data_IF_465935980439
#
_entry.id   IF_465935980439
#
_cell.length_a   1.000
_cell.length_b   1.000
_cell.length_c   1.000
_cell.angle_alpha   90.00
_cell.angle_beta   90.00
_cell.angle_gamma   90.00
#
_symmetry.space_group_name_H-M   'P 1'
#
loop_
_entity.id
_entity.type
_entity.pdbx_description
1 polymer ?
#
# COMPACT_ATOMS: atom_id res chain seq x y z
N UNK A 1 -8.11 -16.01 30.12
CA UNK A 1 -7.78 -14.92 29.01
C UNK A 1 -8.70 -14.10 29.61
N UNK A 2 -10.41 -14.53 30.58
CA UNK A 2 -11.50 -14.04 30.85
C UNK A 2 -11.34 -13.01 31.70
N UNK A 3 -9.87 -12.76 32.08
CA UNK A 3 -9.71 -12.19 33.65
C UNK A 3 -8.90 -11.04 33.48
N UNK A 4 -8.28 -11.10 31.73
CA UNK A 4 -8.09 -9.74 31.36
C UNK A 4 -9.14 -8.78 30.45
N UNK A 5 -10.03 -9.11 30.18
CA UNK A 5 -11.27 -8.62 29.65
C UNK A 5 -12.44 -8.43 30.60
N UNK A 6 -12.49 -8.43 31.69
CA UNK A 6 -13.27 -8.40 32.64
C UNK A 6 -13.32 -7.35 33.49
N UNK A 7 -13.76 -6.43 33.93
CA UNK A 7 -14.02 -4.84 34.33
C UNK A 7 -13.76 -5.39 35.52
N UNK A 8 -14.28 -6.68 36.07
CA UNK A 8 -14.31 -7.17 37.78
C UNK A 8 -13.37 -8.27 38.42
N UNK A 9 -13.19 -9.13 37.31
CA UNK A 9 -12.73 -10.25 37.11
C UNK A 9 -13.93 -11.61 36.98
N UNK A 10 -15.26 -10.89 37.10
CA UNK A 10 -15.95 -12.04 37.81
C UNK A 10 -16.58 -12.07 35.95
N UNK A 11 -17.05 -10.80 35.45
CA UNK A 11 -18.35 -11.07 34.28
C UNK A 11 -17.42 -10.15 32.96
N UNK A 12 -17.61 -11.19 31.39
CA UNK A 12 -17.27 -10.48 30.30
C UNK A 12 -18.42 -9.85 30.47
N UNK A 13 -18.87 -8.25 29.98
CA UNK A 13 -19.46 -8.28 29.18
C UNK A 13 -20.26 -9.03 27.52
N UNK A 14 -21.23 -8.97 28.11
CA UNK A 14 -21.61 -9.73 26.79
C UNK A 14 -21.25 -9.59 25.33
N UNK A 15 -21.50 -8.06 25.03
CA UNK A 15 -20.80 -7.32 24.16
C UNK A 15 -19.40 -8.04 23.70
N UNK A 16 -18.43 -8.14 24.89
CA UNK A 16 -17.28 -8.48 24.78
C UNK A 16 -17.18 -10.10 24.67
N UNK A 17 -17.50 -10.65 24.06
CA UNK A 17 -17.66 -12.45 24.09
C UNK A 17 -17.02 -12.70 23.00
N UNK A 18 -17.69 -12.34 22.12
CA UNK A 18 -16.97 -12.96 20.48
C UNK A 18 -15.62 -12.37 20.15
N UNK A 19 -14.69 -11.44 20.92
CA UNK A 19 -13.51 -11.51 20.66
C UNK A 19 -12.78 -12.41 22.10
N UNK A 20 -13.22 -12.08 22.81
CA UNK A 20 -12.76 -13.79 23.99
C UNK A 20 -12.47 -14.96 23.09
N UNK A 21 -13.91 -15.24 22.46
CA UNK A 21 -14.06 -16.59 21.20
C UNK A 21 -12.59 -16.39 20.47
N UNK A 22 -13.11 -15.48 19.81
CA UNK A 22 -11.62 -15.30 18.84
C UNK A 22 -10.30 -15.43 19.15
N UNK A 23 -9.75 -14.86 20.82
CA UNK A 23 -8.46 -15.02 21.34
C UNK A 23 -8.29 -16.55 21.37
N UNK A 24 -9.62 -16.85 22.02
CA UNK A 24 -9.19 -18.49 22.54
C UNK A 24 -9.57 -19.52 22.01
N UNK A 25 -9.57 -19.05 20.37
CA UNK A 25 -9.26 -19.93 19.42
C UNK A 25 -7.91 -20.41 18.96
N UNK A 26 -7.10 -19.90 19.05
CA UNK A 26 -5.53 -20.35 18.83
C UNK A 26 -5.02 -21.48 19.29
N UNK A 27 -4.58 -22.10 18.26
CA UNK A 27 -3.98 -23.37 18.50
C UNK A 27 -2.76 -23.28 19.82
N UNK A 28 -2.25 -22.51 19.97
CA UNK A 28 -1.52 -22.26 20.88
C UNK A 28 -1.42 -21.20 21.39
N UNK A 29 -1.85 -21.22 23.13
CA UNK A 29 -2.39 -20.49 23.62
C UNK A 29 -0.65 -19.02 24.11
N UNK A 30 0.16 -19.58 24.23
CA UNK A 30 1.30 -19.37 24.55
C UNK A 30 1.31 -17.67 23.81
N UNK A 31 1.80 -17.51 22.44
CA UNK A 31 1.85 -16.31 21.43
C UNK A 31 0.91 -15.38 22.33
N UNK A 32 -0.49 -15.64 22.47
CA UNK A 32 -1.54 -14.67 22.52
C UNK A 32 -1.38 -13.65 24.04
N UNK A 33 -0.94 -15.05 25.04
CA UNK A 33 -0.84 -14.63 26.31
C UNK A 33 0.24 -13.31 26.34
N UNK A 34 1.47 -14.03 25.32
CA UNK A 34 2.76 -13.22 25.70
C UNK A 34 2.38 -12.01 24.68
N UNK A 35 1.71 -11.92 23.93
CA UNK A 35 0.95 -10.86 23.12
C UNK A 35 0.15 -9.64 24.14
N UNK A 36 -0.75 -10.54 24.84
CA UNK A 36 -1.87 -9.46 25.47
C UNK A 36 -1.07 -8.98 26.82
N UNK A 37 -0.17 -9.39 27.15
CA UNK A 37 0.97 -9.17 28.46
C UNK A 37 2.07 -7.76 27.49
N UNK A 38 2.61 -8.24 26.52
CA UNK A 38 3.83 -6.48 26.22
C UNK A 38 3.33 -6.11 24.92
N UNK A 39 2.18 -6.29 24.20
CA UNK A 39 1.51 -5.75 23.36
C UNK A 39 1.11 -4.28 23.55
N UNK A 40 1.63 -3.03 22.96
CA UNK A 40 0.96 -2.05 23.01
C UNK A 40 -0.37 -2.45 22.77
N UNK A 41 -0.99 -2.60 21.44
CA UNK A 41 -2.27 -3.16 21.16
C UNK A 41 -2.90 -3.86 22.13
N UNK A 42 -2.57 -4.51 22.67
CA UNK A 42 -3.18 -5.16 23.92
C UNK A 42 -3.58 -4.17 25.05
N UNK A 43 -2.86 -3.13 25.54
CA UNK A 43 -2.83 -2.40 26.48
C UNK A 43 -4.25 -1.14 25.72
N UNK A 44 -4.08 -0.95 24.59
CA UNK A 44 -5.25 -0.02 24.04
C UNK A 44 -6.30 -1.12 23.77
N UNK A 45 -6.81 -1.93 23.82
CA UNK A 45 -7.53 -2.83 23.86
C UNK A 45 -8.48 -3.03 25.33
N UNK A 46 -7.27 -3.21 25.87
CA UNK A 46 -7.84 -3.01 27.61
C UNK A 46 -8.48 -1.81 27.83
N UNK A 47 -8.03 -0.69 27.52
CA UNK A 47 -8.30 0.84 27.97
C UNK A 47 -9.59 0.95 26.96
N UNK A 48 -9.86 0.66 26.44
CA UNK A 48 -11.10 0.89 24.77
C UNK A 48 -12.50 -0.45 25.73
N UNK A 49 -11.70 -1.10 26.44
CA UNK A 49 -13.02 -2.22 26.95
C UNK A 49 -13.75 -2.07 28.07
N UNK A 50 -12.48 -0.63 28.41
CA UNK A 50 -13.42 -0.11 29.96
C UNK A 50 -14.47 0.39 29.59
N UNK A 51 -15.00 1.38 28.36
CA UNK A 51 -15.95 1.67 27.78
C UNK A 51 -16.10 1.39 26.50
N UNK A 52 -17.43 -0.06 26.41
CA UNK A 52 -17.45 -0.89 25.90
C UNK A 52 -18.87 0.19 24.52
N UNK A 53 -19.78 0.68 25.36
CA UNK A 53 -20.54 1.52 24.70
C UNK A 53 -19.88 2.66 23.69
N UNK A 54 -19.12 2.94 23.68
CA UNK A 54 -18.49 3.88 22.65
C UNK A 54 -17.38 3.50 21.48
N UNK A 55 -17.27 1.85 21.64
CA UNK A 55 -16.53 1.29 20.82
C UNK A 55 -17.23 1.47 19.20
N UNK A 56 -16.81 2.43 18.59
CA UNK A 56 -17.18 2.35 17.21
C UNK A 56 -16.05 2.44 16.06
N UNK A 57 -16.06 2.85 15.44
CA UNK A 57 -15.10 3.37 14.05
C UNK A 57 -14.30 4.58 14.32
N UNK A 58 -14.69 5.79 15.04
CA UNK A 58 -14.67 7.09 15.03
C UNK A 58 -14.27 7.46 16.40
N UNK A 59 -14.27 6.64 17.31
CA UNK A 59 -13.79 6.74 18.61
C UNK A 59 -12.11 6.43 18.31
N UNK A 60 -11.93 5.23 17.50
CA UNK A 60 -10.82 4.68 17.23
C UNK A 60 -10.02 5.98 15.61
N UNK A 61 -10.95 6.36 14.94
CA UNK A 61 -10.44 7.22 14.03
C UNK A 61 -9.41 8.71 14.95
N UNK A 62 -10.14 8.79 16.79
CA UNK A 62 -9.78 10.35 16.92
C UNK A 62 -8.67 9.67 17.79
N UNK A 63 -8.15 8.41 18.22
CA UNK A 63 -6.80 8.19 18.56
C UNK A 63 -5.54 8.55 18.00
N UNK A 64 -4.54 8.33 18.15
CA UNK A 64 -3.26 8.76 17.41
C UNK A 64 -2.96 7.09 16.76
N UNK A 65 -2.78 7.05 15.32
CA UNK A 65 -3.08 6.13 14.23
C UNK A 65 -1.66 5.61 14.05
N UNK A 66 -1.54 4.69 14.30
CA UNK A 66 0.14 3.87 14.32
C UNK A 66 -0.17 2.10 13.78
N UNK A 67 -0.03 1.03 14.35
CA UNK A 67 0.52 -0.36 14.08
C UNK A 67 -1.04 -0.94 15.37
N UNK A 68 -1.05 -0.01 16.66
CA UNK A 68 -1.14 -0.55 17.29
C UNK A 68 -2.91 -0.49 17.19
N UNK A 69 -3.44 1.22 16.58
CA UNK A 69 -4.82 1.00 16.52
C UNK A 69 -5.20 0.63 15.26
N UNK A 70 -4.42 -0.09 14.21
CA UNK A 70 -5.11 -0.67 13.09
C UNK A 70 -4.82 -2.11 13.39
N UNK A 71 -4.35 -2.35 14.51
CA UNK A 71 -4.37 -3.51 14.90
C UNK A 71 -5.40 -4.35 15.99
N UNK A 72 -6.05 -2.93 16.38
CA UNK A 72 -7.17 -3.32 17.70
C UNK A 72 -8.18 -3.50 16.42
N UNK A 73 -8.37 -2.67 15.39
CA UNK A 73 -9.62 -1.96 14.96
C UNK A 73 -9.53 -3.42 13.67
N UNK A 74 -8.67 -4.00 13.02
CA UNK A 74 -8.81 -5.05 12.84
C UNK A 74 -9.08 -6.54 13.04
N UNK A 75 -8.93 -6.54 14.66
CA UNK A 75 -9.19 -7.70 15.64
C UNK A 75 -10.58 -7.62 16.20
N UNK A 76 -10.89 -6.14 15.68
CA UNK A 76 -12.57 -5.94 16.37
C UNK A 76 -13.16 -6.27 15.33
N UNK A 77 -13.38 -5.99 14.15
CA UNK A 77 -13.83 -6.27 13.01
C UNK A 77 -13.90 -7.41 12.46
N UNK A 78 -12.16 -8.42 13.12
CA UNK A 78 -12.67 -9.83 12.69
C UNK A 78 -13.43 -10.62 13.81
N UNK A 79 -13.61 -10.11 14.68
CA UNK A 79 -14.21 -10.47 16.23
C UNK A 79 -15.94 -10.42 15.75
N UNK A 80 -16.28 -9.97 14.81
CA UNK A 80 -17.38 -8.96 14.28
C UNK A 80 -18.04 -8.04 15.39
N UNK A 81 -17.54 -7.18 16.27
CA UNK A 81 -17.79 -6.28 16.77
C UNK A 81 -17.54 -4.64 16.07
N UNK A 82 -17.06 -4.59 15.20
CA UNK A 82 -17.06 -3.92 14.11
C UNK A 82 -17.99 -3.83 12.67
N UNK A 83 -18.15 -3.11 12.20
CA UNK A 83 -18.37 -3.52 10.64
C UNK A 83 -17.73 -3.51 10.04
N UNK A 84 -17.26 -4.49 8.88
CA UNK A 84 -15.93 -4.36 7.93
C UNK A 84 -15.96 -2.88 7.16
N UNK A 85 -15.00 -2.27 6.78
CA UNK A 85 -15.32 -0.83 6.26
C UNK A 85 -13.54 -0.62 5.42
N UNK A 86 -14.17 -0.25 4.51
CA UNK A 86 -12.57 0.15 3.69
C UNK A 86 -11.62 1.10 4.35
N UNK A 87 -10.85 0.64 5.01
CA UNK A 87 -9.66 0.99 6.60
C UNK A 87 -8.95 2.08 5.57
N UNK A 88 -8.00 1.33 4.69
CA UNK A 88 -7.19 2.65 4.11
C UNK A 88 -7.77 3.65 3.54
N UNK A 89 -9.11 3.80 2.68
CA UNK A 89 -9.91 5.50 2.74
C UNK A 89 -10.40 5.75 4.41
N UNK A 90 -10.43 5.16 5.12
CA UNK A 90 -11.00 6.05 6.33
C UNK A 90 -9.42 6.63 6.86
N UNK A 91 -8.32 6.04 6.81
CA UNK A 91 -7.15 6.50 7.22
C UNK A 91 -6.91 7.87 6.50
N UNK A 92 -6.58 7.66 5.24
CA UNK A 92 -6.28 9.23 4.12
C UNK A 92 -7.52 10.10 4.31
N UNK A 93 -8.36 9.41 4.31
CA UNK A 93 -9.53 10.96 4.82
C UNK A 93 -9.74 11.77 6.18
N UNK A 94 -8.93 10.80 7.15
CA UNK A 94 -8.56 11.33 8.29
C UNK A 94 -7.29 12.28 8.68
N UNK A 95 -6.51 11.09 8.05
CA UNK A 95 -5.34 11.85 7.53
C UNK A 95 -5.05 13.57 7.22
N UNK A 96 -5.77 13.29 6.08
CA UNK A 96 -6.45 14.55 5.38
C UNK A 96 -6.70 15.68 6.02
N UNK A 97 -7.66 15.30 6.84
CA UNK A 97 -8.63 16.32 7.82
C UNK A 97 -7.79 16.90 8.42
N UNK A 98 -6.81 15.73 9.17
CA UNK A 98 -6.14 15.93 10.35
C UNK A 98 -4.68 17.16 9.70
N UNK A 99 -4.43 16.70 8.52
CA UNK A 99 -3.47 17.33 7.78
C UNK A 99 -3.59 18.99 7.41
N UNK A 100 -4.79 19.16 6.99
CA UNK A 100 -4.81 20.28 6.57
C UNK A 100 -5.59 21.75 7.34
N UNK A 101 -5.64 20.59 9.00
CA UNK A 101 -6.13 21.56 9.94
C UNK A 101 -5.05 22.53 10.38
N UNK A 102 -3.69 21.31 10.12
CA UNK A 102 -1.88 22.30 10.59
C UNK A 102 -1.72 23.20 9.68
N UNK A 103 -2.15 23.01 8.53
CA UNK A 103 -1.90 24.38 7.53
C UNK A 103 -2.13 25.58 7.14
N UNK A 104 -1.39 26.45 7.26
CA UNK A 104 -1.97 27.88 6.75
C UNK A 104 -3.18 28.06 5.93
N UNK A 105 -3.53 28.99 5.99
CA UNK A 105 -5.46 29.51 5.62
C UNK A 105 -4.70 29.12 3.77
N UNK A 106 -4.25 30.11 3.20
CA UNK A 106 -3.65 30.14 1.91
C UNK A 106 -3.23 28.87 1.37
N UNK A 107 -2.29 27.76 1.74
CA UNK A 107 -2.08 26.39 1.30
C UNK A 107 -2.76 25.50 1.57
N UNK A 108 -3.86 25.94 2.39
CA UNK A 108 -4.87 24.83 2.50
C UNK A 108 -6.52 24.83 2.09
N UNK A 109 -6.52 26.31 1.05
CA UNK A 109 -7.53 26.12 0.09
C UNK A 109 -7.01 25.87 -1.11
N UNK A 110 -5.79 25.92 -1.07
CA UNK A 110 -4.89 24.76 -2.75
C UNK A 110 -5.31 23.79 -2.45
N UNK A 111 -4.88 23.01 -1.16
CA UNK A 111 -4.88 21.27 -1.31
C UNK A 111 -5.70 20.93 -0.65
N UNK A 112 -6.50 21.69 -0.45
CA UNK A 112 -7.80 20.64 0.14
C UNK A 112 -9.13 20.06 -1.21
N UNK A 113 -9.14 21.51 -2.14
CA UNK A 113 -9.81 20.80 -3.95
C UNK A 113 -9.12 20.04 -4.16
N UNK A 114 -7.33 19.94 -4.35
CA UNK A 114 -6.47 18.76 -4.72
C UNK A 114 -7.01 17.34 -4.13
N UNK A 115 -6.69 17.47 -2.96
CA UNK A 115 -6.67 16.41 -2.13
C UNK A 115 -7.89 15.54 -2.39
N UNK A 116 -9.57 16.61 -2.45
CA UNK A 116 -10.93 15.79 -2.09
C UNK A 116 -10.83 15.24 -4.07
N UNK A 117 -10.73 16.06 -4.72
CA UNK A 117 -11.26 15.85 -6.07
C UNK A 117 -9.95 15.03 -7.08
N UNK A 118 -8.80 15.19 -6.85
CA UNK A 118 -7.98 14.50 -7.49
C UNK A 118 -7.54 13.01 -6.79
N UNK A 119 -7.09 13.21 -5.71
CA UNK A 119 -6.70 11.91 -4.53
C UNK A 119 -8.04 11.26 -3.96
N UNK A 120 -8.84 11.84 -3.42
CA UNK A 120 -9.99 11.03 -2.60
C UNK A 120 -10.53 10.63 -3.43
N UNK A 121 -11.69 11.20 -4.62
CA UNK A 121 -12.15 10.77 -5.53
C UNK A 121 -11.76 9.66 -6.33
N UNK A 122 -10.40 9.24 -7.07
CA UNK A 122 -9.96 8.30 -7.35
C UNK A 122 -9.85 7.02 -6.35
N UNK A 123 -9.08 7.48 -4.93
CA UNK A 123 -9.49 6.46 -3.77
C UNK A 123 -10.65 5.90 -3.53
N UNK A 124 -11.53 6.79 -3.15
CA UNK A 124 -13.34 6.31 -3.31
C UNK A 124 -13.73 5.30 -4.37
N UNK A 125 -13.37 5.34 -5.70
CA UNK A 125 -13.50 4.62 -7.04
C UNK A 125 -13.15 3.34 -6.56
N UNK A 126 -11.34 3.11 -6.32
CA UNK A 126 -10.64 1.94 -6.12
C UNK A 126 -11.12 1.20 -5.06
N UNK A 127 -11.70 1.67 -3.70
CA UNK A 127 -11.74 1.13 -2.75
C UNK A 127 -13.20 0.70 -3.08
N UNK A 128 -13.97 1.14 -4.08
CA UNK A 128 -15.41 0.66 -4.30
C UNK A 128 -15.22 -1.28 -4.66
N UNK A 129 -14.20 -0.97 -5.68
CA UNK A 129 -13.36 -2.27 -6.37
C UNK A 129 -12.75 -3.11 -5.46
N UNK A 130 -12.54 -2.84 -3.75
CA UNK A 130 -11.29 -3.91 -3.20
C UNK A 130 -10.06 -3.65 -3.47
N UNK A 131 -9.50 -2.58 -4.50
CA UNK A 131 -8.79 -2.77 -4.76
C UNK A 131 -7.60 -1.52 -4.30
N UNK A 132 -8.22 -1.29 -3.07
CA UNK A 132 -7.39 0.14 -2.43
C UNK A 132 -6.85 -0.44 -1.41
N UNK A 133 -5.60 -0.13 -1.45
CA UNK A 133 -4.25 -1.20 -0.96
C UNK A 133 -3.47 0.04 0.26
N UNK A 134 -2.61 -0.57 1.17
CA UNK A 134 -2.26 -0.21 1.95
C UNK A 134 -0.94 1.03 1.27
N UNK A 135 -0.21 0.12 0.18
CA UNK A 135 0.48 0.81 0.11
C UNK A 135 0.03 2.30 -1.10
N UNK A 136 -1.25 1.81 -1.67
CA UNK A 136 -1.45 2.84 -2.62
C UNK A 136 -2.13 4.27 -1.24
N UNK A 137 -2.69 3.64 -0.52
CA UNK A 137 -2.81 5.05 0.71
C UNK A 137 -1.45 5.67 1.18
N UNK A 138 -0.77 4.96 1.18
CA UNK A 138 0.75 5.62 1.05
C UNK A 138 1.56 6.65 0.20
N UNK A 139 1.24 5.87 -0.54
CA UNK A 139 1.34 6.81 -2.13
C UNK A 139 0.37 8.00 -2.05
N UNK A 140 -0.78 8.49 -2.15
CA UNK A 140 -2.03 9.15 -1.88
C UNK A 140 -1.28 10.17 -0.81
N UNK A 141 -0.72 9.81 0.02
CA UNK A 141 -0.47 10.84 1.27
C UNK A 141 0.80 11.54 0.75
N UNK A 142 1.64 10.30 -0.09
CA UNK A 142 3.22 11.12 -0.11
C UNK A 142 2.57 12.13 -1.32
N UNK A 143 2.10 12.07 -2.02
CA UNK A 143 1.49 13.23 -3.16
C UNK A 143 0.84 14.61 -2.77
N UNK A 144 0.12 14.09 -1.06
CA UNK A 144 -0.14 15.14 -0.57
C UNK A 144 0.54 16.09 0.12
N UNK A 145 1.18 15.40 0.52
CA UNK A 145 2.99 15.44 1.20
C UNK A 145 3.87 16.81 0.34
N UNK A 146 3.60 16.46 -0.59
CA UNK A 146 5.06 16.68 -2.20
C UNK A 146 4.05 18.01 -2.19
N UNK A 147 2.64 18.00 -2.23
CA UNK A 147 1.87 19.25 -2.51
C UNK A 147 2.33 20.48 -1.53
N UNK A 148 2.28 19.63 -0.61
CA UNK A 148 2.41 20.78 0.94
C UNK A 148 3.91 21.22 0.74
N UNK A 149 4.62 20.44 0.55
CA UNK A 149 5.99 20.77 0.53
C UNK A 149 7.00 21.71 -0.93
N UNK A 150 5.93 21.60 -1.90
CA UNK A 150 6.07 22.14 -2.63
C UNK A 150 5.57 23.65 -2.78
N UNK A 151 4.24 23.87 -2.05
CA UNK A 151 3.66 25.28 -1.41
C UNK A 151 4.27 26.32 -0.30
N UNK A 152 4.91 24.97 0.49
CA UNK A 152 5.67 25.64 1.09
C UNK A 152 7.32 26.37 0.78
N UNK A 153 7.89 25.81 0.04
CA UNK A 153 9.23 26.24 -1.02
C UNK A 153 8.70 27.53 -1.71
N UNK A 154 7.23 27.47 -2.70
CA UNK A 154 7.43 28.70 -3.48
C UNK A 154 7.12 29.67 -2.71
N UNK A 155 6.13 29.61 -0.98
CA UNK A 155 6.40 30.63 -0.04
C UNK A 155 7.64 31.03 0.11
N UNK A 156 8.90 30.28 0.63
CA UNK A 156 10.20 30.41 0.82
C UNK A 156 10.75 31.42 -0.55
N UNK A 157 10.19 31.45 -1.32
CA UNK A 157 11.02 31.19 -2.84
C UNK A 157 10.22 33.29 -3.13
N UNK A 158 9.23 33.19 -2.19
CA UNK A 158 8.16 34.32 -2.39
C UNK A 158 7.37 34.74 -3.93
N UNK A 159 7.59 33.01 -4.14
CA UNK A 159 6.76 33.16 -5.51
C UNK A 159 5.44 32.52 -5.35
N UNK A 160 4.22 32.95 -6.42
CA UNK A 160 2.82 32.57 -6.74
C UNK A 160 2.71 31.51 -7.62
N UNK A 161 1.94 30.87 -7.60
CA UNK A 161 1.57 29.64 -8.42
C UNK A 161 1.57 30.56 -10.74
N UNK A 162 1.25 31.72 -10.01
CA UNK A 162 0.83 32.69 -11.21
C UNK A 162 1.90 33.42 -11.87
N UNK A 163 3.05 33.53 -11.32
CA UNK A 163 4.61 34.12 -11.20
C UNK A 163 5.24 32.61 -11.61
N UNK A 164 5.23 31.67 -11.33
CA UNK A 164 6.03 30.44 -11.36
C UNK A 164 6.19 29.89 -12.92
N UNK A 165 7.97 29.72 -12.73
CA UNK A 165 8.39 29.90 -14.73
C UNK A 165 8.71 28.20 -14.36
N UNK A 166 9.41 27.76 -15.79
CA UNK A 166 9.87 26.42 -16.06
C UNK A 166 10.83 26.17 -15.04
N UNK A 167 11.52 27.31 -14.98
CA UNK A 167 12.99 27.15 -14.42
C UNK A 167 13.00 26.95 -12.69
N UNK A 168 11.96 27.45 -12.21
CA UNK A 168 12.07 27.49 -11.01
C UNK A 168 11.43 26.13 -10.75
N UNK A 169 10.61 25.54 -11.57
CA UNK A 169 9.99 23.86 -11.26
C UNK A 169 11.12 23.17 -11.89
N UNK A 170 12.35 23.55 -12.65
CA UNK A 170 13.46 22.70 -12.92
C UNK A 170 14.48 22.63 -11.33
N UNK A 171 14.64 23.95 -10.81
CA UNK A 171 15.19 24.23 -9.77
C UNK A 171 14.54 22.81 -8.67
N UNK A 172 13.01 23.12 -8.66
CA UNK A 172 12.51 22.43 -7.48
C UNK A 172 13.03 20.89 -7.44
N UNK A 173 12.59 20.54 -8.85
CA UNK A 173 12.92 18.96 -9.24
C UNK A 173 14.33 18.37 -9.03
N UNK A 174 15.00 19.22 -9.17
CA UNK A 174 16.66 18.86 -8.93
C UNK A 174 16.93 19.36 -7.27
N UNK A 175 16.62 20.12 -6.46
CA UNK A 175 16.73 20.49 -5.14
C UNK A 175 16.17 19.21 -4.41
N UNK A 176 15.11 18.20 -5.07
CA UNK A 176 14.11 17.32 -4.12
C UNK A 176 13.37 16.04 -5.32
N UNK A 177 15.25 15.31 -5.17
CA UNK A 177 14.56 14.21 -6.56
C UNK A 177 13.97 13.44 -6.19
N UNK A 178 13.44 13.09 -4.63
CA UNK A 178 12.48 11.90 -4.39
C UNK A 178 10.54 12.56 -4.12
N UNK A 179 10.74 13.97 -4.12
CA UNK A 179 9.47 14.65 -3.95
C UNK A 179 9.40 14.77 -5.71
N UNK A 180 10.15 14.96 -6.57
CA UNK A 180 9.82 15.57 -7.94
C UNK A 180 8.36 14.25 -8.93
N UNK A 181 8.96 13.09 -8.58
CA UNK A 181 7.73 12.27 -9.28
C UNK A 181 6.07 12.73 -8.17
N UNK A 182 6.53 13.26 -7.16
CA UNK A 182 5.42 13.10 -5.90
C UNK A 182 4.77 14.15 -6.21
N UNK A 183 5.32 15.40 -6.62
CA UNK A 183 4.81 16.57 -6.87
C UNK A 183 4.18 16.77 -8.21
N UNK A 184 4.23 16.01 -9.46
CA UNK A 184 3.59 16.03 -10.57
C UNK A 184 2.26 16.07 -10.57
N UNK A 185 1.01 15.09 -9.94
CA UNK A 185 -0.21 14.84 -10.00
C UNK A 185 -0.70 16.51 -9.44
N UNK A 186 0.25 17.01 -8.40
CA UNK A 186 -0.82 18.59 -8.28
C UNK A 186 0.26 19.54 -9.28
N UNK A 187 1.08 19.14 -9.63
CA UNK A 187 1.09 19.97 -10.79
C UNK A 187 0.46 20.42 -12.07
N UNK A 188 0.20 19.00 -12.39
CA UNK A 188 -0.75 19.02 -13.44
C UNK A 188 -2.28 19.25 -12.93
N UNK A 189 -2.52 19.21 -12.02
CA UNK A 189 -3.64 19.39 -11.56
C UNK A 189 -4.23 20.89 -11.08
N UNK A 190 -2.98 21.58 -10.77
CA UNK A 190 -2.96 23.14 -11.01
C UNK A 190 -2.90 24.00 -11.99
N UNK A 191 -2.25 23.38 -13.45
CA UNK A 191 -2.21 23.65 -14.64
C UNK A 191 -3.58 23.24 -15.47
N UNK A 192 -4.36 21.85 -15.20
CA UNK A 192 -5.55 21.97 -15.23
C UNK A 192 -6.90 22.93 -14.90
N UNK A 193 -6.30 23.63 -14.19
CA UNK A 193 -7.32 24.48 -13.18
C UNK A 193 -6.62 25.93 -13.70
N UNK A 194 -6.13 26.61 -14.31
CA UNK A 194 -5.49 27.66 -14.99
C UNK A 194 -4.59 28.85 -13.57
N UNK A 195 -4.47 27.27 -12.48
CA UNK A 195 -3.73 28.31 -11.48
C UNK A 195 -2.67 28.60 -11.53
N UNK A 196 -1.28 27.43 -12.45
CA UNK A 196 -0.19 28.30 -13.22
C UNK A 196 -0.24 29.06 -14.56
N UNK A 197 1.17 29.74 -14.91
CA UNK A 197 0.95 29.72 -16.24
C UNK A 197 0.98 28.46 -16.98
N UNK A 198 0.24 28.60 -18.14
CA UNK A 198 0.13 27.43 -19.33
C UNK A 198 0.92 27.02 -20.11
N UNK A 199 1.57 25.44 -19.78
CA UNK A 199 3.22 24.61 -20.69
C UNK A 199 3.83 24.73 -19.34
N UNK A 200 3.50 24.31 -18.35
CA UNK A 200 4.38 24.03 -17.39
C UNK A 200 4.88 22.61 -17.62
N UNK A 201 5.87 22.03 -17.51
CA UNK A 201 6.34 20.31 -17.39
C UNK A 201 7.20 19.83 -16.87
N UNK A 202 7.26 19.54 -15.59
CA UNK A 202 8.28 18.45 -15.15
C UNK A 202 8.45 17.25 -15.66
N UNK A 203 9.13 17.16 -16.37
CA UNK A 203 9.85 16.01 -17.17
C UNK A 203 10.03 14.94 -15.99
N UNK A 204 9.04 13.44 -16.23
CA UNK A 204 9.48 12.79 -15.50
C UNK A 204 10.36 11.20 -16.74
N UNK A 205 11.31 11.26 -16.33
CA UNK A 205 11.69 10.05 -17.12
C UNK A 205 11.22 9.00 -16.89
N UNK A 206 10.52 8.17 -17.75
CA UNK A 206 10.05 7.12 -17.30
C UNK A 206 10.91 6.17 -15.93
N UNK A 207 10.12 5.23 -15.31
CA UNK A 207 11.24 4.41 -14.31
C UNK A 207 11.86 3.52 -15.10
N UNK A 208 13.02 3.80 -15.03
CA UNK A 208 13.84 2.96 -15.82
C UNK A 208 13.83 1.52 -14.97
N UNK A 209 12.97 0.29 -15.29
CA UNK A 209 13.78 -1.01 -14.84
C UNK A 209 15.02 -1.59 -14.60
N UNK A 210 16.21 -1.62 -14.08
CA UNK A 210 17.05 -1.42 -14.21
C UNK A 210 17.25 -2.04 -15.15
N UNK A 211 17.66 -1.46 -16.61
CA UNK A 211 17.93 -2.03 -17.68
C UNK A 211 19.05 -2.75 -18.49
N UNK A 212 19.36 -3.95 -17.18
CA UNK A 212 20.37 -4.68 -17.91
C UNK A 212 20.14 -6.03 -17.04
N UNK A 213 18.88 -6.24 -16.91
CA UNK A 213 18.63 -7.98 -17.35
C UNK A 213 20.01 -8.99 -18.20
N UNK A 214 20.81 -9.10 -17.23
CA UNK A 214 21.68 -9.87 -18.15
C UNK A 214 21.31 -11.51 -19.07
N UNK A 215 21.02 -11.13 -20.41
CA UNK A 215 20.95 -12.81 -21.26
C UNK A 215 21.40 -13.98 -20.68
N UNK A 216 20.86 -15.03 -20.71
CA UNK A 216 21.09 -16.08 -19.42
C UNK A 216 22.26 -16.48 -20.42
N UNK A 217 22.37 -16.76 -21.29
CA UNK A 217 23.19 -16.77 -22.36
C UNK A 217 24.50 -16.15 -22.29
N UNK A 218 24.57 -15.21 -22.10
CA UNK A 218 25.73 -13.97 -21.45
C UNK A 218 25.87 -14.17 -20.37
N UNK A 219 25.80 -14.94 -19.11
CA UNK A 219 25.50 -15.01 -17.64
C UNK A 219 26.47 -16.41 -17.74
N UNK A 220 26.17 -17.52 -18.71
CA UNK A 220 27.05 -18.77 -18.48
C UNK A 220 28.50 -18.79 -19.16
N UNK A 221 28.08 -17.83 -20.72
CA UNK A 221 29.52 -17.26 -20.93
C UNK A 221 30.52 -16.82 -20.11
N UNK A 222 30.08 -16.04 -19.39
CA UNK A 222 31.10 -14.90 -18.23
C UNK A 222 31.51 -15.96 -17.11
N UNK A 223 30.51 -16.75 -16.49
CA UNK A 223 30.62 -18.11 -15.71
C UNK A 223 31.57 -18.55 -15.96
N UNK A 224 31.54 -18.70 -17.27
CA UNK A 224 32.38 -20.34 -17.83
C UNK A 224 34.17 -19.51 -18.05
N UNK A 225 33.88 -17.98 -18.46
CA UNK A 225 35.08 -17.52 -18.35
C UNK A 225 35.64 -17.51 -17.02
N UNK A 226 34.78 -16.81 -15.95
CA UNK A 226 35.54 -17.03 -14.77
C UNK A 226 35.60 -18.07 -14.32
N UNK A 227 35.34 -18.99 -14.44
CA UNK A 227 35.93 -20.50 -13.62
C UNK A 227 36.98 -20.43 -15.11
N UNK A 228 37.47 -20.38 -16.37
CA UNK A 228 38.54 -20.95 -16.90
C UNK A 228 39.62 -20.46 -17.12
N UNK A 229 39.15 -18.80 -17.39
CA UNK A 229 40.30 -17.89 -17.14
C UNK A 229 41.86 -17.80 -16.27
N UNK A 230 42.89 -18.34 -16.75
CA UNK A 230 44.43 -18.87 -15.96
C UNK A 230 44.96 -17.22 -15.81
N UNK A 231 44.21 -15.92 -16.16
CA UNK A 231 44.72 -15.06 -15.96
C UNK A 231 44.99 -14.36 -14.53
N UNK A 232 43.38 -14.92 -14.24
CA UNK A 232 43.24 -14.48 -12.82
C UNK A 232 43.70 -15.41 -11.60
N UNK A 233 43.62 -14.62 -10.53
CA UNK A 233 44.02 -15.75 -9.20
C UNK A 233 42.98 -16.70 -8.64
N UNK A 234 43.43 -17.53 -8.40
CA UNK A 234 42.30 -18.68 -8.22
C UNK A 234 41.43 -17.80 -7.25
N UNK A 235 41.81 -16.97 -6.12
CA UNK A 235 40.64 -16.58 -4.82
C UNK A 235 39.52 -15.26 -5.46
N UNK A 236 39.97 -15.18 -6.72
CA UNK A 236 39.47 -14.13 -7.32
C UNK A 236 38.01 -14.81 -8.25
N UNK A 237 38.57 -15.95 -9.11
CA UNK A 237 38.11 -17.01 -9.92
C UNK A 237 36.47 -17.39 -9.26
N UNK A 238 36.92 -17.89 -7.93
CA UNK A 238 35.90 -18.90 -6.56
C UNK A 238 35.12 -17.61 -6.52
N UNK A 239 35.49 -16.67 -5.97
CA UNK A 239 34.46 -15.21 -5.26
C UNK A 239 33.74 -14.71 -6.37
N UNK A 240 34.21 -14.62 -7.60
CA UNK A 240 33.43 -13.65 -8.82
C UNK A 240 32.19 -15.55 -9.35
N UNK A 241 32.82 -16.61 -9.20
CA UNK A 241 31.91 -17.61 -9.29
C UNK A 241 30.73 -17.69 -8.69
N UNK A 242 30.73 -17.72 -7.23
CA UNK A 242 30.10 -17.41 -6.54
C UNK A 242 28.91 -16.39 -6.05
N UNK A 243 29.57 -15.25 -6.82
CA UNK A 243 28.81 -13.87 -6.57
C UNK A 243 27.50 -14.24 -7.54
N UNK A 244 28.47 -14.57 -8.80
CA UNK A 244 27.35 -14.56 -10.27
C UNK A 244 26.58 -15.75 -9.88
N UNK A 245 26.92 -17.01 -9.61
CA UNK A 245 25.71 -17.73 -8.94
C UNK A 245 24.30 -17.40 -8.11
N UNK A 246 24.92 -17.09 -7.28
CA UNK A 246 24.19 -16.77 -5.97
C UNK A 246 23.87 -15.61 -5.99
N UNK A 247 24.00 -14.12 -6.69
CA UNK A 247 23.34 -12.97 -6.58
C UNK A 247 22.53 -12.89 -7.91
N UNK A 248 22.38 -13.34 -9.39
CA UNK A 248 21.33 -13.77 -10.61
C UNK A 248 20.15 -14.24 -10.24
N UNK A 249 19.72 -14.80 -9.14
CA UNK A 249 18.25 -15.85 -8.73
C UNK A 249 17.61 -15.36 -7.82
N UNK A 250 16.72 -13.68 -8.29
CA UNK A 250 15.42 -13.67 -7.69
C UNK A 250 14.49 -12.92 -8.46
N UNK A 251 14.89 -13.18 -10.15
CA UNK A 251 13.48 -12.94 -10.79
C UNK A 251 13.67 -13.46 -12.21
N UNK A 252 12.89 -14.88 -11.90
CA UNK A 252 12.40 -15.72 -12.61
C UNK A 252 11.48 -15.32 -13.64
N UNK A 253 11.79 -14.92 -14.82
CA UNK A 253 10.63 -14.44 -15.46
C UNK A 253 10.72 -15.29 -16.63
N UNK A 254 9.67 -16.05 -16.64
CA UNK A 254 8.71 -17.21 -17.98
C UNK A 254 9.30 -16.22 -19.03
N UNK A 255 9.67 -16.86 -20.02
CA UNK A 255 9.43 -16.72 -21.32
C UNK A 255 8.46 -16.87 -21.78
N UNK A 256 7.22 -15.94 -22.95
CA UNK A 256 6.13 -16.22 -23.35
C UNK A 256 6.89 -16.73 -25.21
N UNK A 257 6.67 -17.63 -25.53
CA UNK A 257 6.21 -18.03 -26.63
C UNK A 257 6.84 -19.73 -26.77
N UNK A 258 5.88 -20.66 -26.58
CA UNK A 258 6.01 -21.59 -27.30
C UNK A 258 4.24 -22.24 -27.84
N UNK A 259 4.32 -22.77 -29.08
CA UNK A 259 2.41 -22.59 -29.52
C UNK A 259 2.33 -23.92 -28.64
N UNK A 260 0.83 -24.44 -28.66
CA UNK A 260 0.07 -25.03 -27.83
C UNK A 260 -0.12 -26.15 -29.00
N UNK A 261 0.78 -27.02 -29.66
CA UNK A 261 0.82 -28.27 -30.63
C UNK A 261 -0.43 -29.34 -29.69
N UNK A 262 -2.32 -29.25 -29.97
CA UNK A 262 -2.72 -30.14 -30.09
C UNK A 262 -2.33 -31.85 -30.23
N UNK A 263 -1.83 -32.72 -29.46
CA UNK A 263 -1.85 -34.11 -29.43
C UNK A 263 -2.49 -34.26 -27.95
N UNK A 264 -4.09 -35.03 -28.14
CA UNK A 264 -3.95 -36.25 -27.36
C UNK A 264 -5.81 -36.36 -27.61
N UNK A 265 -5.57 -37.84 -28.43
CA UNK A 265 -6.63 -38.67 -28.05
C UNK A 265 -6.47 -39.76 -27.96
N UNK A 266 -6.64 -40.95 -27.46
CA UNK A 266 -7.73 -41.38 -26.60
C UNK A 266 -8.13 -42.18 -25.57
N UNK A 267 -8.58 -42.08 -24.37
CA UNK A 267 -9.05 -43.18 -23.52
C UNK A 267 -9.51 -42.90 -22.14
N UNK A 268 -10.53 -43.21 -21.69
CA UNK A 268 -11.87 -44.22 -22.07
C UNK A 268 -12.73 -44.46 -20.60
N UNK A 269 -13.99 -44.09 -20.34
CA UNK A 269 -14.98 -44.69 -19.58
C UNK A 269 -14.60 -43.71 -17.91
N UNK A 270 -16.21 -43.82 -17.41
CA UNK A 270 -17.31 -44.27 -17.16
C UNK A 270 -18.37 -43.19 -17.11
N UNK A 271 -19.46 -43.20 -17.40
CA UNK A 271 -20.82 -43.14 -16.99
C UNK A 271 -21.41 -41.63 -16.04
N UNK A 272 -22.32 -41.36 -15.76
CA UNK A 272 -23.43 -41.80 -15.76
C UNK A 272 -24.80 -40.88 -16.32
N UNK A 273 -25.39 -40.84 -16.64
CA UNK A 273 -26.99 -40.05 -17.64
C UNK A 273 -27.37 -39.09 -16.23
N UNK A 274 -28.42 -38.06 -17.37
CA UNK A 274 -29.49 -37.98 -17.15
C UNK A 274 -30.19 -36.81 -17.79
N UNK A 275 -31.10 -36.79 -18.23
CA UNK A 275 -31.66 -36.42 -19.77
C UNK A 275 -32.19 -34.75 -19.56
N UNK A 276 -32.28 -33.99 -20.75
CA UNK A 276 -32.73 -32.82 -21.07
C UNK A 276 -34.13 -31.82 -21.00
N UNK A 277 -34.38 -30.78 -20.27
CA UNK A 277 -35.41 -29.92 -20.68
C UNK A 277 -35.30 -28.94 -21.36
N UNK A 278 -36.22 -29.10 -22.43
CA UNK A 278 -36.50 -27.95 -23.58
C UNK A 278 -37.11 -26.21 -23.03
N UNK A 279 -36.22 -25.66 -23.72
CA UNK A 279 -36.88 -24.62 -24.35
C UNK A 279 -37.82 -23.67 -23.40
N UNK A 280 -37.76 -22.62 -22.97
CA UNK A 280 -39.06 -21.42 -22.36
C UNK A 280 -38.51 -20.56 -23.60
N UNK A 281 -39.33 -19.87 -24.64
CA UNK A 281 -39.31 -19.09 -25.83
C UNK A 281 -40.70 -17.94 -24.75
N UNK A 282 -39.64 -16.66 -24.69
CA UNK A 282 -40.63 -15.23 -24.48
C UNK A 282 -41.13 -14.54 -25.87
N UNK A 283 -42.23 -14.01 -25.47
CA UNK A 283 -42.17 -12.50 -25.80
C UNK A 283 -42.58 -11.87 -24.29
#
# INVERSE_FOLDING_TARGET
>A
MTRLLSRDGSTLDASLRPLADVLSDAPNPYPVLAWLRRSPAARLLGQLVTAPAELDHAALDALPQGHATTYVRSLLTTAGLLPPRGENLALLINWRARTLAKLPRHQATLIRPFAEWHIIRDARRRSARGRYTYTAHKGDCANIRAAIDFLTWLDTQQHTLQSLTQEDLDIWATSRPTLRARSIPFIRWAGARHLTRAGLTIEHPPSQLPGQFQIEEDHYEELRRCLNDPTLPSDVRIAAALIRLYAGTCCRAEPPGAPATLRDCPTNSSATACPPAQSGTRP
#
